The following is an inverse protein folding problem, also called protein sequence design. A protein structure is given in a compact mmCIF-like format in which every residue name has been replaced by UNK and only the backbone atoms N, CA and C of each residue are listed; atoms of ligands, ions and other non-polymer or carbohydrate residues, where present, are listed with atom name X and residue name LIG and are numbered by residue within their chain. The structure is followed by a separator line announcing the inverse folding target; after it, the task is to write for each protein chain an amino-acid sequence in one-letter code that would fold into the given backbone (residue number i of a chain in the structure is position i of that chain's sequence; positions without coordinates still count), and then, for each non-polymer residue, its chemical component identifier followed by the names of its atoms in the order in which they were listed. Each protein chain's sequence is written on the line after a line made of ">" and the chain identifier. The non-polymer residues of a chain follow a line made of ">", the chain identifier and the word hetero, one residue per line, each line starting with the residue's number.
data_IF_173190497566
#
_entry.id   IF_173190497566
#
_cell.length_a   1.000
_cell.length_b   1.000
_cell.length_c   1.000
_cell.angle_alpha   90.00
_cell.angle_beta   90.00
_cell.angle_gamma   90.00
#
_symmetry.space_group_name_H-M   'P 1'
#
loop_
_entity.id
_entity.type
_entity.pdbx_description
1 polymer ?
#
# COMPACT_ATOMS: atom_id res chain seq x y z
N UNK A 1 -20.10 14.60 7.47
CA UNK A 1 -19.35 14.46 5.94
C UNK A 1 -20.08 13.45 5.21
N UNK A 2 -20.13 13.41 3.77
CA UNK A 2 -20.51 12.48 3.18
C UNK A 2 -20.19 11.87 2.13
N UNK A 3 -19.71 10.93 1.84
CA UNK A 3 -19.20 10.58 0.03
C UNK A 3 -17.56 11.18 0.00
N UNK A 4 -17.01 11.13 0.94
CA UNK A 4 -15.77 11.64 1.10
C UNK A 4 -14.71 10.92 1.22
N UNK A 5 -14.84 9.41 0.95
CA UNK A 5 -13.62 8.48 0.99
C UNK A 5 -12.12 8.54 1.03
N UNK A 6 -11.60 8.54 2.12
CA UNK A 6 -9.85 8.38 2.06
C UNK A 6 -9.12 8.82 1.00
N UNK A 7 -9.58 8.31 0.44
CA UNK A 7 -8.51 7.97 -1.07
C UNK A 7 -8.56 9.16 -1.64
N UNK A 8 -9.62 10.40 -1.34
CA UNK A 8 -9.22 11.47 -2.45
C UNK A 8 -8.38 12.20 -1.61
N UNK A 9 -7.99 11.49 -0.05
CA UNK A 9 -6.68 12.39 0.88
C UNK A 9 -5.30 11.49 0.57
N UNK A 10 -5.43 10.67 1.21
CA UNK A 10 -4.42 9.76 1.30
C UNK A 10 -3.71 8.31 0.08
N UNK A 11 -4.75 8.58 -0.96
CA UNK A 11 -4.69 8.33 -2.40
C UNK A 11 -5.29 6.78 -2.05
N UNK A 12 -5.25 5.99 -0.97
CA UNK A 12 -5.65 4.94 -0.56
C UNK A 12 -6.77 4.34 0.29
N UNK A 13 -7.91 3.51 0.95
CA UNK A 13 -7.99 3.17 1.78
C UNK A 13 -8.31 1.75 2.23
N UNK A 14 -9.30 1.61 3.17
CA UNK A 14 -9.81 0.07 3.70
C UNK A 14 -10.22 -0.47 2.75
N UNK A 15 -11.32 0.11 2.13
CA UNK A 15 -12.24 -0.52 1.13
C UNK A 15 -11.24 -1.60 0.31
N UNK A 16 -10.26 -0.98 -0.33
CA UNK A 16 -9.03 -1.61 -1.08
C UNK A 16 -8.12 -2.70 -0.70
N UNK A 17 -8.24 -2.23 0.38
CA UNK A 17 -7.10 -3.23 1.26
C UNK A 17 -7.85 -3.91 2.38
N UNK A 18 -7.43 -4.12 3.67
CA UNK A 18 -7.62 -5.11 4.67
C UNK A 18 -6.77 -5.57 5.57
N UNK A 19 -6.65 -6.83 5.94
CA UNK A 19 -5.79 -7.50 6.74
C UNK A 19 -4.60 -8.24 5.86
N UNK A 20 -3.81 -7.65 6.80
CA UNK A 20 -2.38 -8.86 6.59
C UNK A 20 -1.85 -9.65 7.62
N UNK A 21 -1.86 -10.73 7.77
CA UNK A 21 -1.04 -11.44 8.95
C UNK A 21 -2.24 -11.11 10.46
N UNK A 22 -3.27 -10.79 10.15
CA UNK A 22 -4.51 -10.59 11.09
C UNK A 22 -5.54 -11.01 11.07
N UNK A 23 -6.40 -11.34 11.94
CA UNK A 23 -7.60 -11.52 11.79
C UNK A 23 -7.92 -12.46 10.69
N UNK A 24 -6.96 -13.46 10.97
CA UNK A 24 -7.29 -14.84 10.34
C UNK A 24 -6.43 -14.75 8.80
N UNK A 25 -6.26 -13.30 8.54
CA UNK A 25 -6.10 -13.08 6.96
C UNK A 25 -4.37 -13.33 6.76
N UNK A 26 -4.17 -14.25 5.54
CA UNK A 26 -2.60 -14.58 5.36
C UNK A 26 -1.80 -14.86 6.38
N UNK A 27 -2.36 -15.52 7.52
CA UNK A 27 -1.47 -15.48 8.68
C UNK A 27 -0.19 -16.44 8.39
N UNK A 28 0.32 -17.69 7.39
CA UNK A 28 1.02 -17.92 7.42
C UNK A 28 2.06 -17.44 6.16
N UNK A 29 1.60 -16.14 5.25
CA UNK A 29 2.35 -15.44 3.86
C UNK A 29 3.43 -14.43 4.08
N UNK A 30 4.61 -14.30 4.07
CA UNK A 30 5.52 -13.36 4.18
C UNK A 30 4.67 -11.57 4.65
N UNK A 31 4.76 -10.92 5.38
CA UNK A 31 4.22 -9.42 5.31
C UNK A 31 5.02 -8.40 4.71
N UNK A 32 5.45 -8.92 3.18
CA UNK A 32 6.27 -8.02 2.75
C UNK A 32 5.72 -7.07 1.23
N UNK A 33 6.49 -6.01 0.86
CA UNK A 33 5.67 -5.50 -0.48
C UNK A 33 6.43 -5.85 -1.58
N UNK A 34 5.52 -6.55 -2.49
CA UNK A 34 6.41 -6.22 -3.96
C UNK A 34 6.44 -5.17 -4.74
N UNK A 35 7.47 -4.73 -5.13
CA UNK A 35 8.28 -3.62 -5.77
C UNK A 35 7.55 -3.79 -7.77
N UNK A 36 6.94 -2.73 -7.88
CA UNK A 36 6.52 -2.78 -9.31
C UNK A 36 7.25 -1.35 -10.34
N UNK A 37 7.47 -0.32 -9.65
CA UNK A 37 7.89 1.07 -9.90
C UNK A 37 9.56 1.43 -9.44
N UNK A 38 10.42 0.43 -9.50
CA UNK A 38 11.75 0.35 -9.00
C UNK A 38 12.62 1.80 -9.54
N UNK A 39 12.48 2.40 -10.82
CA UNK A 39 13.00 3.78 -10.92
C UNK A 39 12.65 4.85 -10.48
N UNK A 40 11.46 4.47 -9.81
CA UNK A 40 11.12 5.77 -8.62
C UNK A 40 11.88 6.47 -7.81
N UNK A 41 12.02 7.25 -7.28
CA UNK A 41 12.77 8.35 -6.74
C UNK A 41 12.72 7.98 -5.30
N UNK A 42 11.49 7.47 -4.82
CA UNK A 42 11.28 6.89 -3.39
C UNK A 42 12.13 5.79 -3.15
N UNK A 43 12.70 4.63 -4.01
CA UNK A 43 13.86 3.82 -4.08
C UNK A 43 14.89 4.09 -4.49
N UNK A 44 15.30 5.06 -4.45
CA UNK A 44 16.94 5.62 -4.77
C UNK A 44 17.95 4.76 -3.92
N UNK A 45 19.03 4.08 -4.30
CA UNK A 45 19.57 3.60 -3.54
C UNK A 45 19.07 2.52 -2.31
N UNK A 46 18.35 1.54 -2.36
CA UNK A 46 17.60 0.45 -2.43
C UNK A 46 18.32 -0.55 -3.12
N UNK A 47 18.96 -0.71 -4.26
CA UNK A 47 18.65 -1.48 -5.46
C UNK A 47 17.98 -2.31 -5.73
N UNK A 48 16.58 -2.19 -5.17
CA UNK A 48 15.17 -2.78 -5.39
C UNK A 48 15.27 -2.96 -7.22
N UNK A 49 14.64 -3.95 -7.39
CA UNK A 49 14.46 -3.97 -8.88
C UNK A 49 12.95 -4.49 -8.89
N UNK A 50 12.35 -4.75 -9.90
CA UNK A 50 11.39 -4.41 -10.38
C UNK A 50 10.61 -6.74 -9.71
N UNK A 51 9.83 -6.88 -9.17
CA UNK A 51 9.26 -7.91 -8.26
C UNK A 51 10.05 -8.13 -7.67
N UNK A 52 11.16 -7.36 -6.90
CA UNK A 52 11.54 -7.63 -5.25
C UNK A 52 10.47 -7.68 -4.29
N UNK A 53 11.08 -8.62 -3.23
CA UNK A 53 10.07 -8.38 -2.19
C UNK A 53 10.69 -7.50 -0.75
N UNK A 54 10.25 -6.95 -0.07
CA UNK A 54 11.07 -6.22 0.95
C UNK A 54 10.18 -6.21 2.40
N UNK A 55 10.82 -6.12 3.35
CA UNK A 55 10.48 -5.63 5.01
C UNK A 55 9.07 -7.05 5.36
N UNK A 56 9.75 -8.02 4.64
CA UNK A 56 8.93 -9.29 5.56
C UNK A 56 9.20 -9.69 6.59
N UNK A 57 11.03 -9.54 6.43
CA UNK A 57 11.63 -10.28 7.87
C UNK A 57 10.84 -9.46 9.20
N UNK A 58 10.43 -8.13 9.09
CA UNK A 58 10.10 -7.29 10.25
C UNK A 58 8.24 -7.18 9.97
N UNK A 59 8.14 -7.89 9.21
CA UNK A 59 6.54 -7.91 9.18
C UNK A 59 6.27 -6.73 8.81
N UNK A 60 6.27 -5.59 7.97
CA UNK A 60 6.26 -4.69 7.50
C UNK A 60 4.39 -4.17 7.22
N UNK A 61 3.88 -5.39 6.23
CA UNK A 61 2.58 -5.10 5.79
C UNK A 61 1.87 -5.72 7.06
N UNK A 62 0.67 -4.84 7.42
CA UNK A 62 -0.38 -5.05 8.74
C UNK A 62 -0.27 -4.11 9.04
N UNK A 63 -1.13 -4.25 10.28
CA UNK A 63 -2.17 -5.03 11.10
C UNK A 63 -3.45 -5.06 10.22
N UNK A 64 -3.90 -3.92 9.38
CA UNK A 64 -4.47 -3.33 8.87
C UNK A 64 -4.01 -2.56 7.62
N UNK A 65 -4.21 -2.42 6.40
CA UNK A 65 -4.01 -2.30 5.02
C UNK A 65 -5.18 -1.79 4.62
N UNK A 66 -4.32 -0.36 3.51
CA UNK A 66 -4.99 0.99 2.68
C UNK A 66 -4.81 0.39 0.98
N UNK A 67 -5.83 0.05 0.38
CA UNK A 67 -5.27 0.03 -0.79
C UNK A 67 -6.12 0.76 -1.86
N UNK A 68 -5.89 0.51 -3.28
CA UNK A 68 -7.05 1.34 -4.09
C UNK A 68 -7.79 0.41 -4.85
N UNK A 69 -8.65 0.13 -5.69
CA UNK A 69 -9.37 -0.59 -7.04
C UNK A 69 -8.56 -0.17 -7.93
N UNK A 70 -7.49 -1.43 -8.26
CA UNK A 70 -6.61 -1.57 -9.16
C UNK A 70 -7.27 -2.85 -10.91
N UNK A 71 -6.71 -2.16 -11.65
CA UNK A 71 -6.63 -3.13 -12.89
C UNK A 71 -4.81 -3.03 -13.28
N UNK A 72 -4.76 -4.20 -13.76
CA UNK A 72 -3.68 -4.46 -14.09
C UNK A 72 -3.42 -4.33 -15.50
N UNK A 73 -2.11 -3.89 -15.91
CA UNK A 73 -1.80 -3.80 -17.32
C UNK A 73 -0.25 -4.04 -17.49
N UNK A 74 -0.17 -5.03 -18.64
CA UNK A 74 1.57 -5.53 -18.74
C UNK A 74 1.93 -6.04 -17.65
N UNK A 75 1.49 -6.37 -16.60
CA UNK A 75 2.28 -6.51 -15.01
C UNK A 75 2.09 -6.12 -14.32
N UNK A 76 1.44 -4.74 -14.18
CA UNK A 76 1.70 -3.61 -13.24
C UNK A 76 0.38 -2.89 -13.18
N UNK A 77 0.31 -2.71 -11.76
CA UNK A 77 -0.64 -2.27 -11.10
C UNK A 77 -1.30 -0.67 -11.47
N UNK A 78 -2.47 -0.17 -11.72
CA UNK A 78 -2.43 1.25 -12.12
C UNK A 78 -4.06 1.04 -11.47
N UNK A 79 -4.18 2.34 -10.59
CA UNK A 79 -5.71 2.83 -9.70
C UNK A 79 -6.74 2.97 -11.36
N UNK A 80 -7.81 2.63 -10.93
CA UNK A 80 -8.97 2.35 -11.47
C UNK A 80 -9.42 3.76 -11.06
N UNK A 81 -9.24 4.55 -10.25
CA UNK A 81 -10.13 6.10 -9.53
C UNK A 81 -11.62 5.99 -9.44
N UNK A 82 -12.25 4.79 -9.76
CA UNK A 82 -13.95 4.75 -9.43
C UNK A 82 -13.90 5.08 -7.96
N UNK A 83 -13.17 4.67 -7.23
CA UNK A 83 -12.98 4.99 -5.43
C UNK A 83 -12.62 6.10 -5.22
N UNK A 84 -12.49 6.93 -5.92
CA UNK A 84 -12.02 8.40 -5.74
C UNK A 84 -10.13 8.60 -5.24
N UNK A 85 -9.70 7.66 -5.42
CA UNK A 85 -7.68 7.91 -5.71
C UNK A 85 -7.45 8.75 -6.63
N UNK A 86 -6.80 9.12 -6.67
CA UNK A 86 -6.76 10.77 -7.50
C UNK A 86 -5.56 10.14 -9.19
N UNK A 87 -6.42 10.93 -9.86
CA UNK A 87 -5.90 10.49 -11.24
C UNK A 87 -4.24 10.28 -11.74
N UNK A 88 -3.57 10.78 -10.97
CA UNK A 88 -2.01 10.69 -11.34
C UNK A 88 -1.42 10.38 -9.80
N UNK A 89 -2.02 9.40 -8.81
CA UNK A 89 -1.64 8.16 -8.17
C UNK A 89 -0.57 7.33 -8.78
N UNK A 90 0.39 6.76 -8.25
CA UNK A 90 1.34 6.17 -8.70
C UNK A 90 1.69 4.92 -7.50
N UNK A 91 1.03 3.99 -8.02
CA UNK A 91 0.98 2.53 -7.03
C UNK A 91 3.09 1.96 -7.29
N UNK A 92 3.73 2.15 -6.02
CA UNK A 92 4.98 1.52 -5.92
C UNK A 92 5.36 0.48 -5.45
N UNK A 93 4.79 -0.20 -4.83
CA UNK A 93 4.45 -1.54 -4.61
C UNK A 93 3.07 -2.00 -3.90
N UNK A 94 2.78 -3.12 -3.54
CA UNK A 94 1.70 -4.05 -3.22
C UNK A 94 2.36 -4.89 -2.12
N UNK A 95 0.77 -5.16 -1.47
CA UNK A 95 0.73 -6.64 -0.63
C UNK A 95 -0.42 -7.12 -0.90
N UNK A 96 -0.76 -8.62 -0.92
CA UNK A 96 -2.34 -8.90 -0.66
C UNK A 96 -2.79 -8.47 0.57
N UNK A 97 -3.44 -8.28 0.69
CA UNK A 97 -4.94 -8.08 1.73
C UNK A 97 -6.03 -8.33 1.67
N UNK A 98 -6.77 -8.38 2.80
CA UNK A 98 -8.31 -9.09 2.48
C UNK A 98 -9.22 -8.85 3.85
N UNK A 99 -10.28 -8.65 3.65
CA UNK A 99 -11.41 -8.50 5.13
C UNK A 99 -11.37 -9.71 5.55
N UNK A 100 -11.88 -9.58 6.94
CA UNK A 100 -12.17 -10.71 8.07
C UNK A 100 -13.87 -10.94 7.26
N UNK A 101 -14.38 -11.83 7.00
CA UNK A 101 -16.02 -11.99 6.67
C UNK A 101 -16.38 -11.13 7.36
N UNK A 102 -16.14 -11.57 8.89
CA UNK A 102 -17.42 -10.45 9.46
C UNK A 102 -17.45 -9.56 9.70
N UNK A 103 -16.75 -8.71 8.72
CA UNK A 103 -16.48 -6.90 9.41
C UNK A 103 -17.59 -5.93 7.76
N UNK A 104 -17.58 -6.73 6.63
CA UNK A 104 -18.34 -6.02 5.59
C UNK A 104 -18.84 -6.98 4.45
N UNK A 105 -19.03 -8.57 4.67
CA UNK A 105 -20.15 -8.55 3.99
C UNK A 105 -21.11 -8.70 3.73
N UNK A 106 -21.99 -8.27 4.80
CA UNK A 106 -22.83 -7.84 4.78
C UNK A 106 -23.30 -6.31 4.01
N UNK A 107 -22.33 -5.84 3.16
CA UNK A 107 -22.53 -4.37 2.74
C UNK A 107 -22.48 -4.89 0.90
N UNK A 108 -23.50 -5.03 0.33
CA UNK A 108 -23.61 -5.70 -0.95
C UNK A 108 -22.90 -4.86 -2.16
N UNK A 109 -22.85 -3.78 -2.14
CA UNK A 109 -21.76 -2.97 -3.13
C UNK A 109 -20.42 -3.66 -3.29
N UNK A 110 -19.99 -4.85 -2.64
CA UNK A 110 -18.81 -5.21 -2.51
C UNK A 110 -18.50 -6.80 -3.00
N UNK A 111 -17.68 -7.04 -3.24
CA UNK A 111 -17.49 -9.04 -4.09
C UNK A 111 -17.09 -9.26 -2.42
N UNK A 112 -17.61 -10.34 -1.69
CA UNK A 112 -17.52 -11.08 -0.95
C UNK A 112 -15.88 -11.93 -1.10
N UNK A 113 -15.57 -11.76 -0.38
CA UNK A 113 -13.97 -12.95 -0.47
C UNK A 113 -12.72 -12.41 -0.78
N UNK A 114 -12.85 -11.26 -1.97
CA UNK A 114 -12.11 -10.22 -2.69
C UNK A 114 -10.86 -10.27 -2.10
N UNK A 115 -9.79 -10.25 -2.61
CA UNK A 115 -8.49 -9.93 -2.53
C UNK A 115 -7.94 -8.50 -2.64
N UNK A 116 -8.08 -7.57 -2.33
CA UNK A 116 -7.38 -6.44 -2.49
C UNK A 116 -6.09 -6.52 -2.28
N UNK A 117 -5.62 -4.88 -1.91
CA UNK A 117 -4.00 -4.98 -1.55
C UNK A 117 -3.39 -3.74 -0.63
N UNK A 118 -2.91 -3.72 0.19
CA UNK A 118 -2.10 -2.75 0.52
C UNK A 118 -1.33 -1.91 -0.69
N UNK A 119 -1.29 -0.99 -0.49
CA UNK A 119 -0.81 -0.30 -1.31
C UNK A 119 0.18 1.04 -1.00
N UNK A 120 1.60 0.59 -1.31
CA UNK A 120 2.15 2.18 -1.46
C UNK A 120 2.54 2.74 -2.58
N UNK A 121 2.36 4.06 -2.74
CA UNK A 121 2.18 4.70 -3.43
C UNK A 121 2.50 6.65 -3.57
N UNK A 122 2.28 7.35 -4.02
CA UNK A 122 2.83 8.65 -4.26
C UNK A 122 1.68 9.67 -5.55
N UNK A 123 1.14 10.73 -4.99
CA UNK A 123 0.67 11.32 -5.84
C UNK A 123 1.33 12.81 -5.39
N UNK A 124 0.78 13.88 -6.38
CA UNK A 124 1.03 15.43 -6.48
C UNK A 124 -0.31 16.18 -6.26
N UNK A 125 -0.83 17.33 -5.89
CA UNK A 125 -1.65 18.32 -6.17
C UNK A 125 -0.94 19.59 -5.72
N UNK A 126 -1.22 20.68 -4.85
CA UNK A 126 -0.64 21.29 -4.42
C UNK A 126 0.47 21.45 -3.56
N UNK A 127 0.80 20.10 -2.94
CA UNK A 127 1.97 19.19 -2.37
C UNK A 127 1.66 17.50 -2.87
N UNK A 128 2.78 16.85 -2.32
CA UNK A 128 3.17 15.49 -2.67
C UNK A 128 2.32 14.79 -1.59
N UNK A 129 1.92 13.43 -1.39
CA UNK A 129 1.60 12.95 -0.81
C UNK A 129 2.16 11.48 -1.07
N UNK A 130 2.29 10.80 0.24
CA UNK A 130 3.38 9.65 0.01
C UNK A 130 2.38 8.38 0.98
N UNK A 131 1.84 7.55 0.55
CA UNK A 131 1.28 7.08 1.30
C UNK A 131 2.22 5.48 1.58
N UNK A 132 2.43 4.43 2.84
CA UNK A 132 2.86 3.44 2.64
C UNK A 132 1.85 2.08 2.85
N UNK A 133 0.51 2.54 3.27
CA UNK A 133 -1.06 1.71 2.77
C UNK A 133 -0.90 0.50 3.77
N UNK A 134 0.34 1.16 5.21
CA UNK A 134 0.29 -0.20 5.84
C UNK A 134 0.18 0.45 7.55
N UNK A 135 -0.43 -0.21 8.50
CA UNK A 135 0.15 0.48 10.43
C UNK A 135 1.58 -0.01 10.43
N UNK A 136 1.90 -1.23 10.41
CA UNK A 136 3.12 -1.55 10.45
C UNK A 136 4.41 -1.57 9.86
N UNK A 137 4.32 -0.19 8.83
CA UNK A 137 5.89 0.36 8.13
C UNK A 137 6.50 0.80 9.76
N UNK A 138 6.61 1.20 10.75
CA UNK A 138 7.39 1.54 12.05
C UNK A 138 7.63 -0.28 12.38
N UNK A 139 7.70 -0.95 12.26
CA UNK A 139 8.29 -2.21 12.38
C UNK A 139 9.31 -2.32 11.88
N UNK A 140 9.79 -2.07 10.17
CA UNK A 140 10.65 -2.38 9.60
C UNK A 140 11.76 -0.90 10.10
N UNK A 141 11.10 -0.40 10.54
CA UNK A 141 12.10 1.05 11.18
C UNK A 141 12.68 0.67 12.56
N UNK A 142 12.01 -0.18 13.55
CA UNK A 142 12.19 -0.82 14.71
C UNK A 142 13.38 -1.74 14.57
N UNK A 143 13.39 -2.30 13.28
CA UNK A 143 13.97 -3.53 12.69
C UNK A 143 15.35 -3.07 12.38
N UNK A 144 15.42 -1.80 12.05
CA UNK A 144 16.52 -1.63 10.98
C UNK A 144 16.39 -1.72 9.64
N UNK A 145 15.42 -2.14 9.08
CA UNK A 145 15.25 -3.07 7.99
C UNK A 145 16.16 -1.50 6.83
N UNK A 146 17.16 -1.88 6.00
CA UNK A 146 17.76 -0.98 5.44
C UNK A 146 16.88 -0.44 4.42
N UNK A 147 16.21 -1.20 3.96
CA UNK A 147 15.63 -0.77 2.46
C UNK A 147 14.47 0.14 3.37
N UNK A 148 13.21 0.02 4.21
CA UNK A 148 12.23 0.57 5.22
C UNK A 148 13.05 2.04 5.81
N UNK A 149 14.60 2.19 6.21
CA UNK A 149 15.01 3.09 6.62
C UNK A 149 15.24 3.87 5.36
N UNK A 150 15.83 3.01 4.51
CA UNK A 150 16.08 3.96 3.62
C UNK A 150 15.02 5.39 2.62
N UNK A 151 14.02 4.29 2.11
CA UNK A 151 12.69 4.73 1.42
C UNK A 151 11.94 5.90 2.42
N UNK A 152 11.95 5.11 3.96
CA UNK A 152 11.42 6.82 4.75
C UNK A 152 12.63 7.81 4.39
N UNK A 153 13.91 7.93 4.36
CA UNK A 153 14.99 9.13 4.31
C UNK A 153 14.72 9.67 3.05
N UNK A 154 14.97 9.07 2.17
CA UNK A 154 14.51 9.53 1.00
C UNK A 154 12.89 10.45 0.84
N UNK A 155 11.71 9.85 1.36
CA UNK A 155 10.29 10.78 0.98
C UNK A 155 10.43 11.44 2.16
N UNK A 156 11.46 11.78 3.46
CA UNK A 156 11.73 13.04 4.39
C UNK A 156 12.60 13.98 3.74
N UNK A 157 13.84 13.59 3.30
CA UNK A 157 14.47 14.35 2.59
C UNK A 157 13.71 15.59 1.46
N UNK A 158 13.39 14.61 0.51
CA UNK A 158 12.61 15.37 -0.45
C UNK A 158 11.66 16.42 -0.10
N UNK A 159 10.24 15.68 0.62
CA UNK A 159 9.09 16.05 1.02
C UNK A 159 9.30 17.45 2.06
N UNK A 160 10.24 17.24 2.89
CA UNK A 160 10.64 18.16 4.18
C UNK A 160 11.17 19.63 4.11
N UNK A 161 11.36 19.97 2.86
CA UNK A 161 12.08 21.02 2.32
C UNK A 161 10.72 22.20 1.93
#
# INVERSE_FOLDING_TARGET
>A
LVERPENQLTGVGFLWGGYRKSHGQFMDDPAEYQVHRPDHWVFEGTNLKRDDKFGGKDTIVGYECDGCELEWKEGLPFPTHKDGTPENFEVLSTCPARWHPDDAEWYERWDIGRTGAACMGIYTRVGTVFTAGTTDWAHGLMGKDPVVEKITRNVLDRLGR
#
